data_IF_810421494518
#
_entry.id   IF_810421494518
#
_cell.length_a   1.000
_cell.length_b   1.000
_cell.length_c   1.000
_cell.angle_alpha   90.00
_cell.angle_beta   90.00
_cell.angle_gamma   90.00
#
_symmetry.space_group_name_H-M   'P 1'
#
loop_
_entity.id
_entity.type
_entity.pdbx_description
1 polymer ?
#
# COMPACT_ATOMS: atom_id res chain seq x y z
N UNK A 1 21.48 21.97 -14.64
CA UNK A 1 20.24 21.74 -14.22
C UNK A 1 19.69 20.64 -15.36
N UNK A 2 18.66 19.68 -15.50
CA UNK A 2 18.42 18.66 -16.42
C UNK A 2 19.43 17.42 -16.12
N UNK A 3 18.37 16.26 -15.80
CA UNK A 3 18.80 15.26 -16.02
C UNK A 3 17.88 13.88 -15.19
N UNK A 4 16.71 14.21 -14.83
CA UNK A 4 15.84 13.05 -14.63
C UNK A 4 15.55 12.07 -15.55
N UNK A 5 15.57 10.90 -15.04
CA UNK A 5 15.77 9.46 -15.87
C UNK A 5 16.48 8.25 -15.85
N UNK A 6 16.97 7.71 -15.09
CA UNK A 6 17.22 6.21 -15.23
C UNK A 6 17.38 5.92 -14.26
N UNK A 7 16.71 4.78 -13.08
CA UNK A 7 16.62 3.37 -12.89
C UNK A 7 15.05 3.17 -11.82
N UNK A 8 13.91 3.10 -13.12
CA UNK A 8 13.29 2.81 -12.74
C UNK A 8 13.49 1.33 -13.73
N UNK A 9 14.36 0.34 -12.83
CA UNK A 9 14.95 -1.26 -13.32
C UNK A 9 13.34 -1.84 -12.94
N UNK A 10 13.07 -2.53 -14.25
CA UNK A 10 11.68 -3.66 -13.56
C UNK A 10 11.99 -4.16 -12.91
N UNK A 11 12.03 -3.79 -11.45
CA UNK A 11 11.86 -4.83 -10.82
C UNK A 11 10.13 -5.40 -10.39
N UNK A 12 10.61 -7.25 -10.99
CA UNK A 12 9.76 -8.00 -10.28
C UNK A 12 8.90 -7.77 -9.60
N UNK A 13 9.82 -7.64 -8.44
CA UNK A 13 8.80 -7.25 -6.75
C UNK A 13 8.29 -5.69 -7.00
N UNK A 14 7.65 -5.22 -7.47
CA UNK A 14 6.56 -4.14 -7.60
C UNK A 14 5.05 -4.30 -7.52
N UNK A 15 4.35 -3.83 -6.88
CA UNK A 15 3.17 -3.27 -7.24
C UNK A 15 2.64 -2.06 -7.60
N UNK A 16 2.47 -2.20 -8.80
CA UNK A 16 1.85 -0.82 -9.40
C UNK A 16 0.74 -0.64 -10.15
N UNK A 17 -0.19 0.20 -9.74
CA UNK A 17 -1.44 0.36 -10.35
C UNK A 17 -2.74 -0.82 -9.89
N UNK A 18 -2.54 -1.08 -8.45
CA UNK A 18 -3.42 -1.21 -7.35
C UNK A 18 -4.57 -0.27 -7.25
N UNK A 19 -5.46 -0.70 -8.05
CA UNK A 19 -6.74 0.79 -7.52
C UNK A 19 -7.91 0.21 -7.00
N UNK A 20 -8.69 1.58 -5.89
CA UNK A 20 -9.64 0.95 -5.26
C UNK A 20 -10.53 1.70 -6.05
N UNK A 21 -11.75 1.92 -5.91
CA UNK A 21 -12.60 3.18 -5.48
C UNK A 21 -13.28 3.12 -4.18
N UNK A 22 -13.47 4.11 -3.91
CA UNK A 22 -14.55 4.28 -2.32
C UNK A 22 -15.43 5.44 -2.42
N UNK A 23 -16.21 6.02 -1.14
CA UNK A 23 -16.62 7.40 -1.15
C UNK A 23 -15.96 7.74 -0.52
N UNK A 24 -15.77 9.47 -0.94
CA UNK A 24 -15.03 10.35 -0.19
C UNK A 24 -13.64 10.47 -0.13
N UNK A 25 -12.89 11.02 -0.79
CA UNK A 25 -10.99 10.95 -0.51
C UNK A 25 -10.96 11.32 0.76
N UNK A 26 -11.73 12.48 1.71
CA UNK A 26 -11.40 12.56 2.88
C UNK A 26 -11.28 11.72 3.75
N UNK A 27 -12.60 10.74 3.50
CA UNK A 27 -12.89 9.49 4.41
C UNK A 27 -11.74 8.64 3.97
N UNK A 28 -11.44 8.33 2.84
CA UNK A 28 -10.13 7.74 2.43
C UNK A 28 -9.08 7.73 3.02
N UNK A 29 -8.68 8.99 3.46
CA UNK A 29 -7.33 9.73 3.93
C UNK A 29 -7.21 9.55 5.26
N UNK A 30 -8.25 10.01 5.86
CA UNK A 30 -8.41 9.67 7.85
C UNK A 30 -8.27 8.43 7.70
N UNK A 31 -9.10 7.60 7.17
CA UNK A 31 -8.89 6.09 7.47
C UNK A 31 -7.79 5.61 7.46
N UNK A 32 -6.91 5.76 5.98
CA UNK A 32 -5.30 5.33 5.89
C UNK A 32 -4.54 5.93 6.71
N UNK A 33 -4.45 7.06 7.01
CA UNK A 33 -3.50 7.54 7.79
C UNK A 33 -3.45 7.62 9.31
N UNK A 34 -4.70 7.44 10.02
CA UNK A 34 -4.92 6.47 11.26
C UNK A 34 -4.35 5.14 11.51
N UNK A 35 -4.98 4.60 10.29
CA UNK A 35 -4.26 2.93 10.41
C UNK A 35 -2.68 3.03 9.86
N UNK A 36 -1.92 3.52 9.75
CA UNK A 36 -0.60 3.67 9.30
C UNK A 36 -0.23 4.46 10.46
N UNK A 37 -0.42 5.16 11.44
CA UNK A 37 -0.24 5.62 12.81
C UNK A 37 -0.85 4.61 13.78
N UNK A 38 -1.60 3.70 13.73
CA UNK A 38 -2.14 2.77 14.36
C UNK A 38 -0.70 1.42 14.69
N UNK A 39 -0.43 1.29 13.46
CA UNK A 39 0.41 0.20 13.33
C UNK A 39 1.77 0.52 13.25
N UNK A 40 2.41 1.69 13.79
CA UNK A 40 3.42 2.05 13.91
C UNK A 40 4.65 1.48 14.63
N UNK A 41 4.27 0.76 15.77
CA UNK A 41 5.19 -0.01 16.66
C UNK A 41 5.11 -1.83 15.98
N UNK A 42 5.45 -2.59 17.27
CA UNK A 42 5.61 -4.13 16.67
C UNK A 42 4.49 -4.75 17.26
N UNK A 43 3.32 -4.01 17.97
CA UNK A 43 2.16 -4.41 18.37
C UNK A 43 1.31 -4.64 17.12
N UNK A 44 1.15 -5.95 16.80
CA UNK A 44 0.32 -7.05 15.15
C UNK A 44 1.84 -7.52 14.77
N UNK A 45 2.75 -7.44 14.89
CA UNK A 45 3.69 -8.62 14.38
C UNK A 45 4.11 -9.39 15.30
N UNK A 46 4.06 -9.32 16.68
CA UNK A 46 4.55 -10.63 17.15
C UNK A 46 4.44 -12.08 17.42
N UNK A 47 3.21 -12.27 16.65
CA UNK A 47 2.84 -13.79 16.20
C UNK A 47 3.28 -14.09 14.81
N UNK A 48 4.36 -13.18 13.94
CA UNK A 48 4.51 -13.79 12.56
C UNK A 48 3.50 -12.93 11.64
N UNK A 49 2.91 -11.93 11.76
CA UNK A 49 2.51 -10.96 10.64
C UNK A 49 2.92 -9.80 10.73
N UNK A 50 2.74 -9.10 9.39
CA UNK A 50 2.86 -8.05 9.13
C UNK A 50 2.12 -7.09 9.32
N UNK A 51 1.40 -6.59 9.76
CA UNK A 51 0.46 -5.50 10.80
C UNK A 51 0.85 -4.65 11.51
N UNK A 52 2.30 -4.20 11.08
CA UNK A 52 2.88 -3.85 12.25
C UNK A 52 4.41 -2.39 11.65
N UNK A 53 4.76 -1.71 12.15
CA UNK A 53 5.99 -1.36 11.79
C UNK A 53 5.96 -0.14 10.39
N UNK A 54 4.60 0.37 10.39
CA UNK A 54 4.02 1.24 8.94
C UNK A 54 4.83 2.28 9.52
N UNK A 55 5.75 3.45 8.89
CA UNK A 55 5.88 5.01 8.93
C UNK A 55 5.52 6.11 7.65
N UNK A 56 4.84 6.66 8.71
CA UNK A 56 4.15 8.17 7.80
C UNK A 56 5.37 8.64 7.76
N UNK A 57 5.39 9.45 6.20
CA UNK A 57 6.64 10.20 5.72
C UNK A 57 5.87 11.86 5.66
N UNK A 58 4.98 11.44 4.59
CA UNK A 58 4.25 12.55 4.83
C UNK A 58 2.60 12.64 4.02
N UNK A 59 1.54 13.44 4.35
CA UNK A 59 0.50 13.26 4.07
C UNK A 59 -0.51 14.61 3.49
N UNK A 60 -1.33 14.04 2.46
CA UNK A 60 -2.72 15.19 1.95
C UNK A 60 -3.53 14.31 1.82
N UNK A 61 -4.55 15.35 1.36
CA UNK A 61 -5.66 14.40 1.03
C UNK A 61 -5.87 13.95 -0.18
N UNK A 62 -4.54 14.31 -0.87
CA UNK A 62 -4.63 13.86 -2.32
C UNK A 62 -3.78 12.95 -2.41
N UNK A 63 -2.66 12.58 -1.64
CA UNK A 63 -1.58 11.55 -1.32
C UNK A 63 -1.00 11.46 0.11
N UNK A 64 -0.60 9.66 0.19
CA UNK A 64 0.24 9.41 1.38
C UNK A 64 1.11 8.82 1.05
N UNK A 65 2.30 9.12 1.52
CA UNK A 65 3.68 8.30 1.32
C UNK A 65 3.96 7.85 2.76
N UNK A 66 4.07 6.91 2.49
CA UNK A 66 4.62 5.73 4.16
C UNK A 66 5.58 4.89 3.71
N UNK A 67 6.49 4.40 4.89
CA UNK A 67 7.29 3.03 4.51
C UNK A 67 7.01 2.56 5.42
N UNK A 68 7.15 0.28 5.39
CA UNK A 68 6.80 -0.86 6.07
C UNK A 68 8.13 -1.23 6.10
N UNK A 69 8.51 -1.32 7.04
CA UNK A 69 9.33 -1.98 7.59
C UNK A 69 8.92 -3.95 8.25
N UNK A 70 9.85 -4.63 7.49
CA UNK A 70 9.33 -6.21 7.80
C UNK A 70 10.39 -6.44 8.95
N UNK A 71 9.47 -7.02 10.01
CA UNK A 71 9.78 -7.38 11.67
C UNK A 71 10.72 -7.78 11.81
N UNK A 72 11.17 -9.19 11.28
CA UNK A 72 12.59 -9.81 11.55
C UNK A 72 13.68 -9.51 10.32
N UNK A 73 13.24 -9.31 8.32
CA UNK A 73 14.26 -8.81 7.81
C UNK A 73 15.22 -8.28 7.67
N UNK A 74 13.69 -6.68 8.21
CA UNK A 74 13.88 -5.28 8.01
C UNK A 74 14.45 -4.73 6.61
N UNK A 75 13.52 -5.02 5.43
CA UNK A 75 13.61 -5.16 4.69
C UNK A 75 12.40 -3.66 4.26
N UNK A 76 12.72 -2.70 3.85
CA UNK A 76 12.15 -1.70 3.73
C UNK A 76 11.62 -1.46 2.12
N UNK A 77 9.47 -1.55 2.56
CA UNK A 77 8.95 -0.95 1.46
C UNK A 77 8.48 0.53 1.72
N UNK A 78 8.68 1.25 0.09
CA UNK A 78 8.04 2.25 0.03
C UNK A 78 6.87 2.00 -0.10
N UNK A 79 5.51 2.86 0.44
CA UNK A 79 4.28 2.79 0.23
C UNK A 79 3.58 4.02 -0.33
N UNK A 80 3.10 4.26 -1.37
CA UNK A 80 2.13 5.34 -1.88
C UNK A 80 1.00 5.17 -2.27
N UNK A 81 -0.03 6.02 -1.90
CA UNK A 81 -1.25 6.16 -2.05
C UNK A 81 -1.57 7.76 -2.98
N UNK A 82 -2.18 7.74 -4.33
CA UNK A 82 -2.63 8.76 -4.79
C UNK A 82 -4.57 9.22 -4.39
N UNK A 83 -5.07 9.41 -4.07
CA UNK A 83 -6.29 9.78 -4.21
C UNK A 83 -6.91 10.96 -4.83
N UNK A 84 -7.92 10.71 -5.76
CA UNK A 84 -8.38 11.29 -6.59
C UNK A 84 -10.11 11.52 -6.62
N UNK A 85 -10.34 12.83 -5.84
CA UNK A 85 -11.97 12.83 -5.76
C UNK A 85 -12.19 13.10 -7.50
N UNK A 86 -13.66 12.63 -7.89
CA UNK A 86 -14.30 13.03 -8.38
C UNK A 86 -16.23 12.56 -8.25
N UNK A 87 -16.70 13.02 -9.47
CA UNK A 87 -18.37 13.15 -8.97
C UNK A 87 -18.93 13.91 -7.58
N UNK A 88 -18.24 15.25 -7.81
CA UNK A 88 -18.80 16.27 -6.96
C UNK A 88 -18.31 15.79 -5.53
N UNK A 89 -17.14 15.37 -5.23
CA UNK A 89 -16.44 14.66 -4.22
C UNK A 89 -16.64 13.23 -3.35
N UNK A 90 -18.14 13.06 -4.15
CA UNK A 90 -18.83 11.90 -3.42
C UNK A 90 -18.09 10.70 -3.45
N UNK A 91 -17.04 10.48 -4.40
CA UNK A 91 -15.98 9.26 -5.25
C UNK A 91 -14.91 9.44 -4.96
N UNK A 92 -14.03 8.71 -4.44
CA UNK A 92 -12.18 8.64 -4.52
C UNK A 92 -11.72 7.56 -5.42
N UNK A 93 -11.26 7.69 -6.34
CA UNK A 93 -10.41 6.87 -6.87
C UNK A 93 -9.28 6.84 -6.65
N UNK A 94 -8.51 5.88 -5.73
CA UNK A 94 -7.31 5.46 -5.23
C UNK A 94 -6.45 5.01 -6.03
N UNK A 95 -5.08 5.29 -6.06
CA UNK A 95 -3.98 4.43 -6.71
C UNK A 95 -3.15 4.27 -5.81
N UNK A 96 -3.04 3.12 -5.55
CA UNK A 96 -1.05 2.87 -4.65
C UNK A 96 -0.44 2.05 -5.40
N UNK A 97 0.69 2.14 -4.86
CA UNK A 97 2.08 1.44 -4.90
C UNK A 97 2.69 0.67 -3.92
N UNK A 98 3.47 -0.21 -3.79
CA UNK A 98 4.70 -0.84 -2.78
C UNK A 98 5.55 -1.15 -3.51
N UNK A 99 7.03 -0.80 -3.31
CA UNK A 99 7.99 -0.36 -4.02
C UNK A 99 9.11 -0.85 -3.24
N UNK A 100 9.78 -2.61 -2.96
CA UNK A 100 10.82 -2.77 -2.35
C UNK A 100 11.87 -1.93 -2.21
N UNK A 101 12.91 -1.38 -1.43
CA UNK A 101 14.16 -0.95 -1.54
C UNK A 101 15.29 -1.95 -1.80
N UNK A 102 15.29 -3.26 -1.46
CA UNK A 102 15.71 -3.77 -1.73
C UNK A 102 16.19 -4.44 -2.70
N UNK A 103 17.20 -4.05 -4.21
CA UNK A 103 16.68 -4.06 -5.66
C UNK A 103 17.49 -5.82 -5.66
N UNK A 104 17.49 -6.82 -4.74
CA UNK A 104 17.83 -8.31 -5.28
C UNK A 104 17.29 -8.98 -4.71
N UNK A 105 16.12 -8.16 -4.49
CA UNK A 105 14.88 -9.31 -4.21
C UNK A 105 14.01 -9.49 -5.38
N UNK A 106 14.26 -11.13 -5.92
CA UNK A 106 13.43 -11.58 -7.47
C UNK A 106 12.15 -11.90 -7.02
N UNK A 107 11.45 -12.43 -6.01
CA UNK A 107 10.20 -13.03 -5.71
C UNK A 107 9.64 -12.31 -4.45
N UNK A 108 8.76 -11.45 -4.14
CA UNK A 108 8.31 -11.02 -2.94
C UNK A 108 7.28 -11.79 -2.37
N UNK A 109 6.79 -13.03 -2.76
CA UNK A 109 5.79 -13.49 -2.63
C UNK A 109 4.32 -12.87 -2.59
N UNK A 110 3.75 -12.00 -2.91
CA UNK A 110 3.03 -11.12 -2.63
C UNK A 110 3.19 -10.26 -1.76
N UNK A 111 4.22 -9.60 -0.91
CA UNK A 111 4.60 -9.12 0.10
C UNK A 111 4.08 -7.75 -0.42
N UNK A 112 4.58 -6.77 -1.49
CA UNK A 112 4.26 -5.89 -1.32
C UNK A 112 2.35 -5.57 -1.87
N UNK A 113 2.30 -6.62 -2.53
CA UNK A 113 0.48 -6.35 -2.41
C UNK A 113 0.24 -6.74 -0.99
N UNK A 114 0.34 -7.38 0.17
CA UNK A 114 -0.08 -7.42 1.27
C UNK A 114 0.30 -6.20 2.00
N UNK A 115 1.67 -5.49 2.01
CA UNK A 115 1.64 -4.02 2.38
C UNK A 115 0.71 -3.27 2.49
N UNK A 116 0.19 -3.19 1.11
CA UNK A 116 -1.25 -2.04 0.75
C UNK A 116 -2.50 -2.48 0.94
N UNK A 117 -2.83 -3.53 0.71
CA UNK A 117 -3.83 -4.75 1.58
C UNK A 117 -4.66 -4.72 2.67
N UNK A 118 -3.40 -5.06 3.63
CA UNK A 118 -2.93 -4.87 4.76
C UNK A 118 -3.61 -3.88 5.32
N UNK A 119 -3.39 -2.15 4.68
CA UNK A 119 -3.83 -1.29 5.29
C UNK A 119 -5.27 -0.85 4.89
N UNK A 120 -5.77 -1.20 3.56
CA UNK A 120 -7.13 -1.17 3.41
C UNK A 120 -7.81 -1.73 4.07
N UNK A 121 -7.81 -3.02 4.75
CA UNK A 121 -8.15 -4.00 5.49
C UNK A 121 -8.44 -3.76 6.80
N UNK A 122 -7.14 -3.51 7.46
CA UNK A 122 -7.21 -3.00 8.62
C UNK A 122 -7.95 -1.52 9.03
N UNK A 123 -7.94 -0.97 8.16
CA UNK A 123 -8.69 0.25 8.07
C UNK A 123 -10.63 0.37 8.01
N UNK A 124 -10.82 -0.90 7.74
CA UNK A 124 -12.10 -1.02 7.43
C UNK A 124 -12.54 -0.66 6.17
N UNK A 125 -12.05 -0.11 5.00
CA UNK A 125 -12.15 0.37 3.91
C UNK A 125 -12.30 -0.44 2.95
N UNK A 126 -12.40 -2.07 3.00
CA UNK A 126 -12.40 -3.34 2.86
C UNK A 126 -13.72 -3.70 2.76
N UNK A 127 -14.72 -3.02 3.80
CA UNK A 127 -16.13 -3.17 4.00
C UNK A 127 -16.78 -1.61 3.92
N UNK A 128 -16.45 -0.94 3.49
CA UNK A 128 -16.80 0.45 3.18
C UNK A 128 -18.05 -0.30 1.93
N UNK A 129 -19.01 1.01 1.84
CA UNK A 129 -19.92 0.82 1.34
C UNK A 129 -19.12 1.54 -0.54
N UNK A 130 -19.58 0.77 -1.56
CA UNK A 130 -19.10 1.48 -2.66
C UNK A 130 -17.38 1.32 -2.84
N UNK A 131 -16.84 -0.06 -2.24
CA UNK A 131 -15.23 -0.66 -2.41
C UNK A 131 -15.48 -1.30 -3.37
N UNK A 132 -14.70 -0.82 -4.41
CA UNK A 132 -14.17 -2.04 -5.72
C UNK A 132 -12.97 -1.85 -6.11
N UNK A 133 -12.36 -3.02 -5.53
CA UNK A 133 -11.23 -3.29 -6.08
C UNK A 133 -10.44 -3.56 -7.63
N UNK A 134 -10.07 -3.13 -8.18
CA UNK A 134 -9.83 -2.91 -9.46
C UNK A 134 -8.14 -3.28 -9.58
N UNK A 135 -7.40 -4.42 -10.42
CA UNK A 135 -6.44 -5.12 -9.78
C UNK A 135 -6.54 -6.52 -11.16
N UNK A 136 -4.99 -6.87 -11.05
CA UNK A 136 -4.53 -8.30 -12.17
C UNK A 136 -3.77 -8.70 -11.70
N UNK A 137 -3.14 -10.10 -12.28
CA UNK A 137 -1.72 -10.42 -11.77
C UNK A 137 -0.73 -10.18 -12.88
N UNK A 138 -1.05 -8.88 -13.52
CA UNK A 138 -0.15 -8.04 -14.43
C UNK A 138 0.27 -6.99 -13.86
N UNK A 139 -0.68 -6.59 -12.97
CA UNK A 139 -0.94 -4.99 -12.16
C UNK A 139 -0.13 -5.56 -10.18
N UNK A 140 -0.09 -6.69 -10.28
CA UNK A 140 -0.01 -6.55 -8.90
C UNK A 140 0.59 -8.61 -9.44
N UNK A 141 1.82 -8.62 -9.47
CA UNK A 141 2.91 -9.95 -9.79
C UNK A 141 2.82 -10.63 -8.48
N UNK A 142 1.96 -11.64 -8.63
CA UNK A 142 1.60 -13.08 -7.58
C UNK A 142 0.84 -12.51 -6.53
N UNK A 143 -0.10 -11.90 -7.02
CA UNK A 143 -1.70 -11.64 -6.18
C UNK A 143 -2.43 -13.07 -5.85
N UNK A 144 -2.75 -13.38 -7.01
CA UNK A 144 -3.30 -14.53 -6.80
C UNK A 144 -2.98 -15.73 -5.56
N UNK A 145 -1.84 -15.82 -5.54
CA UNK A 145 -0.60 -16.63 -4.82
C UNK A 145 -0.49 -15.78 -3.36
N UNK A 146 -0.79 -14.48 -2.88
CA UNK A 146 -0.31 -13.85 -2.21
C UNK A 146 -1.61 -13.82 -0.92
N UNK A 147 -0.10 -14.41 1.06
CA UNK A 147 -0.86 -14.66 1.50
C UNK A 147 -0.61 -13.69 2.98
N UNK A 148 -2.02 -12.84 2.73
CA UNK A 148 -1.67 -11.28 3.75
C UNK A 148 -2.21 -11.59 5.04
N UNK A 149 -2.19 -13.04 5.48
CA UNK A 149 -2.62 -13.64 6.88
C UNK A 149 -0.99 -13.76 7.37
N UNK A 150 -0.11 -14.35 6.79
CA UNK A 150 1.36 -14.34 6.87
C UNK A 150 1.97 -12.85 6.46
N UNK A 151 1.87 -12.47 5.85
CA UNK A 151 2.15 -10.90 4.85
C UNK A 151 1.99 -9.70 4.60
#
# INVERSE_FOLDING_TARGET
MASFLHNASLSFNTTRGLTWTLSGCALVYESLVSQIKKWRTMAGCTMGGQRCLYKLQSASVHFIAAKHTTPFKKYVDDINFRLVSYHFFTCCHVSAMSISENWHAIKDHGTNYCNLYNLMEGSGLTEARGYREVTSDFQCTQRSSANCTIY
#
